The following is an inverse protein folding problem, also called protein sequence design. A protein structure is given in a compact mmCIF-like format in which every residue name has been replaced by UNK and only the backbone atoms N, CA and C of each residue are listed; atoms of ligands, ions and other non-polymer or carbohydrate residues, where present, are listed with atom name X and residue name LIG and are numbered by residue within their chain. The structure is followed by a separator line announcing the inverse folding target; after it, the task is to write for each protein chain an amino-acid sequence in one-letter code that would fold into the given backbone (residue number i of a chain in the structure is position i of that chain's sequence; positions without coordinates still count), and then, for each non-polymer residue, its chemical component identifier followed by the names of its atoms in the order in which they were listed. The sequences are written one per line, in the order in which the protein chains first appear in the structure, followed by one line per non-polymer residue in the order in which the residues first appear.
data_IF_931253480117
#
_entry.id   IF_931253480117
#
_cell.length_a   1.000
_cell.length_b   1.000
_cell.length_c   1.000
_cell.angle_alpha   90.00
_cell.angle_beta   90.00
_cell.angle_gamma   90.00
#
_symmetry.space_group_name_H-M   'P 1'
#
loop_
_entity.id
_entity.type
_entity.pdbx_description
1 polymer ?
#
# COMPACT_ATOMS: atom_id res chain seq x y z
N UNK A 1 42.11 0.99 -7.74
CA UNK A 1 40.93 -0.60 -8.36
C UNK A 1 41.57 -1.03 -7.03
N UNK A 2 40.42 -1.32 -6.19
CA UNK A 2 40.22 -3.00 -5.76
C UNK A 2 38.56 -2.86 -5.63
N UNK A 3 37.73 -3.72 -6.38
CA UNK A 3 36.36 -3.97 -6.15
C UNK A 3 36.38 -5.05 -4.57
N UNK A 4 35.12 -4.48 -4.15
CA UNK A 4 35.07 -5.07 -2.58
C UNK A 4 33.68 -5.83 -3.30
N UNK A 5 33.77 -7.29 -3.51
CA UNK A 5 32.22 -7.78 -3.53
C UNK A 5 32.25 -7.73 -2.35
N UNK A 6 30.48 -7.63 -1.68
CA UNK A 6 30.27 -7.96 -0.76
C UNK A 6 28.39 -7.91 -1.19
N UNK A 7 27.77 -8.52 -1.64
CA UNK A 7 26.37 -8.56 -1.83
C UNK A 7 26.01 -9.60 -1.35
N UNK A 8 25.62 -10.30 -0.45
CA UNK A 8 25.13 -11.88 0.07
C UNK A 8 24.56 -11.72 1.65
N UNK A 9 23.22 -10.98 1.57
CA UNK A 9 22.36 -10.97 2.21
C UNK A 9 21.03 -11.67 1.88
N UNK A 10 20.68 -12.94 2.18
CA UNK A 10 19.25 -13.63 1.87
C UNK A 10 18.17 -13.18 2.66
N UNK A 11 16.89 -13.92 2.72
CA UNK A 11 15.63 -13.42 2.44
C UNK A 11 15.21 -12.97 4.00
N UNK A 12 14.74 -11.33 4.07
CA UNK A 12 13.99 -10.61 4.58
C UNK A 12 12.28 -10.54 4.50
N UNK A 13 12.14 -11.57 3.45
CA UNK A 13 10.55 -11.45 2.90
C UNK A 13 9.67 -12.29 3.57
N UNK A 14 9.98 -13.25 4.02
CA UNK A 14 10.14 -13.96 5.45
C UNK A 14 8.82 -13.82 6.63
N UNK A 15 9.48 -12.92 6.89
CA UNK A 15 8.46 -12.24 8.31
C UNK A 15 7.87 -11.22 8.07
N UNK A 16 7.81 -10.48 7.05
CA UNK A 16 6.64 -9.77 6.36
C UNK A 16 5.10 -10.29 6.08
N UNK A 17 5.48 -11.75 5.23
CA UNK A 17 4.54 -11.83 4.89
C UNK A 17 3.53 -12.74 5.95
N UNK A 18 4.32 -12.91 6.95
CA UNK A 18 3.55 -13.82 8.35
C UNK A 18 2.90 -12.54 9.13
N UNK A 19 3.86 -11.24 9.58
CA UNK A 19 3.37 -10.14 10.13
C UNK A 19 1.82 -9.60 9.60
N UNK A 20 1.78 -9.62 7.95
CA UNK A 20 0.84 -9.46 7.34
C UNK A 20 -0.30 -10.25 7.23
N UNK A 21 -0.17 -11.40 6.93
CA UNK A 21 -1.16 -12.59 7.30
C UNK A 21 -1.82 -12.41 8.30
N UNK A 22 -0.78 -12.29 9.79
CA UNK A 22 -1.52 -11.88 11.08
C UNK A 22 -2.60 -10.84 10.82
N UNK A 23 -2.02 -10.28 10.61
CA UNK A 23 -3.44 -8.78 10.08
C UNK A 23 -4.52 -8.95 9.11
N UNK A 24 -4.43 -9.64 8.51
CA UNK A 24 -5.40 -9.62 7.33
C UNK A 24 -6.35 -11.01 7.58
N UNK A 25 -7.47 -11.19 7.91
CA UNK A 25 -7.97 -12.42 8.41
C UNK A 25 -8.76 -12.79 7.21
N UNK A 26 -8.34 -14.39 6.59
CA UNK A 26 -8.79 -14.79 5.43
C UNK A 26 -10.03 -14.76 5.51
N UNK A 27 -11.04 -13.99 4.41
CA UNK A 27 -12.35 -14.25 4.10
C UNK A 27 -12.23 -15.54 3.36
N UNK A 28 -13.31 -16.16 3.88
CA UNK A 28 -13.95 -17.19 3.30
C UNK A 28 -14.50 -16.94 1.47
N UNK A 29 -14.34 -17.77 0.73
CA UNK A 29 -14.51 -17.63 -0.87
C UNK A 29 -16.60 -16.96 -0.76
N UNK A 30 -16.75 -15.86 -1.02
CA UNK A 30 -17.64 -15.29 -1.45
C UNK A 30 -18.25 -15.98 -3.14
N UNK A 31 -19.33 -16.27 -2.99
CA UNK A 31 -20.04 -17.59 -3.94
C UNK A 31 -20.84 -16.03 -4.29
N UNK A 32 -20.49 -15.84 -5.81
CA UNK A 32 -22.13 -15.73 -6.87
C UNK A 32 -21.98 -14.38 -7.40
N UNK A 33 -23.23 -14.04 -8.74
CA UNK A 33 -23.60 -13.09 -9.11
C UNK A 33 -23.27 -12.10 -10.18
N UNK A 34 -23.27 -13.31 -11.60
CA UNK A 34 -22.85 -12.29 -13.08
C UNK A 34 -24.19 -10.86 -13.49
N UNK A 35 -23.66 -9.95 -13.84
CA UNK A 35 -24.39 -9.06 -13.96
C UNK A 35 -23.74 -7.61 -14.55
N UNK A 36 -23.72 -8.30 -15.89
CA UNK A 36 -23.19 -6.70 -16.81
C UNK A 36 -23.31 -5.29 -16.80
N UNK A 37 -22.66 -4.42 -16.82
CA UNK A 37 -23.16 -3.30 -17.82
C UNK A 37 -21.95 -2.59 -18.30
N UNK A 38 -21.96 -2.66 -19.40
CA UNK A 38 -21.11 -1.77 -20.36
C UNK A 38 -21.23 -0.15 -20.38
N UNK A 39 -20.39 0.81 -20.08
CA UNK A 39 -20.67 1.88 -20.33
C UNK A 39 -19.31 2.37 -20.26
N UNK A 40 -18.57 3.16 -21.80
CA UNK A 40 -17.59 3.46 -21.89
C UNK A 40 -17.48 4.67 -20.83
N UNK A 41 -16.37 4.37 -20.07
CA UNK A 41 -15.53 5.86 -19.06
C UNK A 41 -14.57 6.17 -19.84
N UNK A 42 -14.21 7.42 -20.17
CA UNK A 42 -12.95 7.74 -20.78
C UNK A 42 -11.83 7.72 -19.56
N UNK A 43 -10.37 7.73 -19.86
CA UNK A 43 -9.36 7.46 -19.75
C UNK A 43 -9.21 8.53 -18.14
N UNK A 44 -10.03 8.27 -17.04
CA UNK A 44 -9.21 8.79 -16.02
C UNK A 44 -8.55 7.87 -15.33
N UNK A 45 -7.44 8.73 -14.85
CA UNK A 45 -6.41 7.82 -14.36
C UNK A 45 -6.56 7.16 -13.12
N UNK A 46 -6.20 5.27 -12.88
CA UNK A 46 -6.92 4.75 -12.47
C UNK A 46 -6.56 4.79 -10.56
N UNK A 47 -5.68 5.66 -10.40
CA UNK A 47 -5.45 6.44 -8.96
C UNK A 47 -6.33 7.64 -8.88
N UNK A 48 -6.68 8.89 -9.67
CA UNK A 48 -8.08 9.54 -9.04
C UNK A 48 -8.94 8.95 -8.91
N UNK A 49 -9.25 7.52 -9.92
CA UNK A 49 -10.50 6.99 -9.27
C UNK A 49 -10.28 6.45 -7.95
N UNK A 50 -9.25 5.83 -7.50
CA UNK A 50 -9.23 5.69 -5.41
C UNK A 50 -9.30 7.43 -4.83
N UNK A 51 -9.11 7.89 -4.98
CA UNK A 51 -9.35 9.18 -4.27
C UNK A 51 -10.70 10.00 -4.18
N UNK A 52 -11.01 9.58 -5.69
CA UNK A 52 -12.76 10.42 -5.35
C UNK A 52 -13.41 9.61 -5.47
N UNK A 53 -13.59 7.97 -6.04
CA UNK A 53 -14.75 7.18 -5.55
C UNK A 53 -14.80 7.08 -3.74
N UNK A 54 -13.69 7.15 -2.72
CA UNK A 54 -13.97 7.08 -1.38
C UNK A 54 -14.89 8.22 -1.27
N UNK A 55 -14.61 9.29 -1.40
CA UNK A 55 -15.71 10.51 -1.01
C UNK A 55 -17.29 10.28 -0.98
N UNK A 56 -17.45 9.41 -2.40
CA UNK A 56 -18.53 9.27 -3.01
C UNK A 56 -18.82 7.84 -2.11
N UNK A 57 -17.63 6.74 -1.97
CA UNK A 57 -18.48 5.39 -1.72
C UNK A 57 -17.13 4.96 -1.17
N UNK A 58 -16.87 4.87 0.09
CA UNK A 58 -15.97 4.55 0.58
C UNK A 58 -15.56 3.05 0.73
N UNK A 59 -16.35 1.72 0.44
CA UNK A 59 -16.93 0.56 -0.21
C UNK A 59 -15.78 0.57 -1.00
N UNK A 60 -15.88 1.34 -2.16
CA UNK A 60 -14.77 0.82 -3.37
C UNK A 60 -13.85 1.20 -3.09
N UNK A 61 -13.33 2.36 -2.40
CA UNK A 61 -11.83 2.66 -2.09
C UNK A 61 -11.39 1.30 -1.06
N UNK A 62 -11.93 1.16 -0.11
CA UNK A 62 -11.82 -0.18 0.69
C UNK A 62 -11.59 -1.66 -0.06
N UNK A 63 -12.63 -2.08 -1.28
CA UNK A 63 -12.43 -3.08 -1.67
C UNK A 63 -11.18 -2.59 -3.12
N UNK A 64 -11.08 -1.84 -3.51
CA UNK A 64 -9.72 -1.48 -4.50
C UNK A 64 -8.40 -1.80 -3.57
N UNK A 65 -8.80 -1.05 -2.55
CA UNK A 65 -7.02 -1.33 -1.67
C UNK A 65 -7.08 -2.68 -1.51
N UNK A 66 -7.97 -3.03 -1.07
CA UNK A 66 -7.87 -4.86 -0.42
C UNK A 66 -7.79 -5.75 -1.52
N UNK A 67 -8.03 -5.46 -3.07
CA UNK A 67 -7.85 -6.23 -4.44
C UNK A 67 -6.31 -5.66 -4.43
N UNK A 68 -5.72 -4.78 -4.34
CA UNK A 68 -4.21 -4.59 -4.47
C UNK A 68 -3.39 -5.31 -3.51
N UNK A 69 -4.03 -5.34 -2.23
CA UNK A 69 -3.35 -5.89 -0.59
C UNK A 69 -3.19 -7.78 -1.58
N UNK A 70 -4.48 -8.07 -2.05
CA UNK A 70 -4.46 -9.73 -2.65
C UNK A 70 -3.26 -9.77 -3.37
N UNK A 71 -3.59 -9.28 -4.39
CA UNK A 71 -2.19 -9.24 -5.50
C UNK A 71 -0.71 -8.99 -5.30
N UNK A 72 -0.86 -7.92 -4.48
CA UNK A 72 1.10 -8.49 -3.49
C UNK A 72 1.01 -9.52 -2.96
N UNK A 73 0.31 -10.16 -1.92
CA UNK A 73 0.04 -11.28 -1.29
C UNK A 73 0.25 -12.38 -2.03
N UNK A 74 -0.41 -12.66 -2.96
CA UNK A 74 -0.94 -13.76 -3.09
C UNK A 74 -0.36 -13.91 -4.62
N UNK A 75 0.31 -13.03 -5.24
CA UNK A 75 0.66 -13.00 -6.75
C UNK A 75 1.72 -11.75 -6.77
N UNK A 76 2.72 -12.25 -6.55
CA UNK A 76 3.53 -11.01 -5.87
C UNK A 76 4.62 -10.53 -7.02
N UNK A 77 4.63 -11.68 -8.46
CA UNK A 77 5.11 -11.37 -9.51
C UNK A 77 4.23 -10.70 -10.75
N UNK A 78 2.97 -9.88 -10.35
CA UNK A 78 2.36 -9.28 -11.10
C UNK A 78 2.10 -8.02 -9.75
N UNK A 79 3.53 -7.31 -9.33
CA UNK A 79 3.40 -6.06 -8.69
C UNK A 79 3.62 -4.87 -9.77
N UNK A 80 3.50 -4.87 -10.98
CA UNK A 80 4.42 -4.07 -11.96
C UNK A 80 2.55 -3.64 -11.66
N UNK A 81 1.43 -4.57 -11.86
CA UNK A 81 -0.30 -4.18 -12.51
C UNK A 81 -0.63 -2.78 -11.22
N UNK A 82 0.13 -3.07 -9.98
CA UNK A 82 -0.25 -2.51 -8.65
C UNK A 82 1.01 -1.03 -8.56
N UNK A 83 2.59 -1.23 -9.22
CA UNK A 83 2.71 0.15 -9.31
C UNK A 83 2.04 1.02 -10.48
N UNK A 84 1.46 0.23 -11.82
CA UNK A 84 0.81 1.36 -12.67
C UNK A 84 -0.55 1.97 -12.41
N UNK A 85 -0.87 1.20 -11.22
CA UNK A 85 -2.53 1.70 -10.71
C UNK A 85 -2.51 2.73 -9.42
N UNK A 86 -1.17 2.48 -8.88
CA UNK A 86 -1.01 3.67 -7.78
C UNK A 86 0.17 4.20 -8.32
N UNK A 87 1.02 4.40 -9.09
CA UNK A 87 1.93 5.38 -9.43
C UNK A 87 1.92 6.11 -11.32
N UNK A 88 1.02 5.65 -11.95
CA UNK A 88 1.10 5.96 -12.95
C UNK A 88 0.52 8.08 -13.24
N UNK A 89 -0.38 7.80 -12.26
CA UNK A 89 -0.66 9.65 -11.99
C UNK A 89 0.49 10.26 -11.33
N UNK A 90 1.37 10.78 -11.64
CA UNK A 90 2.58 11.90 -10.75
C UNK A 90 1.88 12.91 -9.72
N UNK A 91 0.65 13.09 -9.99
CA UNK A 91 0.01 14.01 -9.18
C UNK A 91 -0.29 13.29 -8.04
N UNK A 92 -0.69 12.38 -8.37
CA UNK A 92 -1.35 11.36 -7.62
C UNK A 92 -0.41 10.81 -5.88
N UNK A 93 -0.70 11.37 -5.31
CA UNK A 93 -0.06 10.65 -3.89
C UNK A 93 -0.83 10.14 -2.83
N UNK A 94 -0.69 8.65 -2.79
CA UNK A 94 -1.41 7.76 -1.85
C UNK A 94 -1.50 7.67 -0.85
N UNK A 95 -0.44 8.25 -0.20
CA UNK A 95 -0.56 8.63 1.10
C UNK A 95 -1.37 9.39 1.72
N UNK A 96 -2.08 10.59 1.16
CA UNK A 96 -3.60 10.84 0.95
C UNK A 96 -4.32 9.95 2.12
N UNK A 97 -4.40 8.91 1.43
CA UNK A 97 -5.48 7.52 1.80
C UNK A 97 -5.12 7.43 3.33
N UNK A 98 -4.33 7.60 3.90
CA UNK A 98 -4.13 8.03 5.37
C UNK A 98 -5.35 8.72 6.08
N UNK A 99 -5.41 9.98 5.43
CA UNK A 99 -5.90 10.96 5.73
C UNK A 99 -7.71 11.22 5.92
N UNK A 100 -8.07 9.48 5.62
CA UNK A 100 -9.77 9.15 5.13
C UNK A 100 -10.17 8.70 7.04
N UNK A 101 -11.32 9.35 7.35
CA UNK A 101 -11.16 8.85 8.33
C UNK A 101 -11.88 7.17 9.25
N UNK A 102 -12.22 6.01 7.98
CA UNK A 102 -12.66 5.23 8.59
C UNK A 102 -11.01 4.64 8.91
N UNK A 103 -10.64 3.74 9.95
CA UNK A 103 -9.89 3.02 10.59
C UNK A 103 -9.77 1.71 9.32
N UNK A 104 -10.35 1.15 9.28
CA UNK A 104 -10.34 -0.27 8.82
C UNK A 104 -9.66 0.38 7.16
N UNK A 105 -9.67 1.50 6.76
CA UNK A 105 -9.24 2.22 5.15
C UNK A 105 -7.84 2.45 5.23
N UNK A 106 -7.32 3.36 6.81
CA UNK A 106 -6.24 3.68 7.04
C UNK A 106 -5.64 2.61 7.34
N UNK A 107 -6.03 1.37 8.10
CA UNK A 107 -5.15 -0.17 8.45
C UNK A 107 -4.58 -0.97 7.08
N UNK A 108 -5.72 -0.93 6.00
CA UNK A 108 -5.91 -1.46 4.61
C UNK A 108 -4.44 -0.93 4.06
N UNK A 109 -4.52 0.63 3.85
CA UNK A 109 -2.91 1.52 3.18
C UNK A 109 -2.04 1.08 4.09
N UNK A 110 -1.97 0.91 5.70
CA UNK A 110 -0.68 0.69 6.07
C UNK A 110 -0.10 -0.34 5.51
N UNK A 111 -1.14 -1.04 5.64
CA UNK A 111 -0.76 -2.76 4.82
C UNK A 111 -0.62 -3.19 3.37
N UNK A 112 -0.90 -2.34 2.80
CA UNK A 112 -0.46 -1.83 1.23
C UNK A 112 1.19 -1.41 1.67
N UNK A 113 1.02 0.00 2.08
CA UNK A 113 2.74 0.07 2.35
C UNK A 113 3.68 -0.67 2.87
N UNK A 114 3.44 -1.70 3.79
CA UNK A 114 4.39 -2.63 3.87
C UNK A 114 4.59 -3.48 3.01
N UNK A 115 3.70 -4.17 1.81
CA UNK A 115 3.68 -4.34 1.30
C UNK A 115 4.32 -4.37 0.00
N UNK A 116 4.31 -2.86 -0.67
CA UNK A 116 4.98 -2.37 -1.54
C UNK A 116 6.74 -2.13 -1.32
N UNK A 117 6.81 -1.69 0.20
CA UNK A 117 8.00 -1.69 0.68
C UNK A 117 8.69 -3.31 0.35
N UNK A 118 7.79 -4.06 0.39
CA UNK A 118 8.32 -5.74 -0.13
C UNK A 118 8.79 -6.08 -1.81
N UNK A 119 7.52 -5.92 -2.39
CA UNK A 119 7.59 -6.48 -3.69
C UNK A 119 7.74 -5.42 -4.65
N UNK A 120 7.52 -3.82 -4.55
CA UNK A 120 7.90 -2.99 -5.36
C UNK A 120 8.51 -1.93 -4.66
N UNK A 121 9.67 -2.23 -3.93
CA UNK A 121 10.10 -1.45 -3.62
C UNK A 121 11.37 -0.26 -4.10
N UNK A 122 11.66 -0.65 -5.61
CA UNK A 122 11.75 0.09 -6.32
C UNK A 122 11.59 1.04 -7.27
N UNK A 123 10.00 0.54 -7.55
CA UNK A 123 9.18 1.96 -8.05
C UNK A 123 8.34 2.42 -7.10
N UNK A 124 8.11 1.97 -6.15
CA UNK A 124 7.71 2.44 -4.32
C UNK A 124 8.82 3.71 -4.54
N UNK A 125 9.88 3.57 -4.31
CA UNK A 125 11.21 4.17 -3.54
C UNK A 125 10.83 5.70 -4.60
N UNK A 126 10.83 5.73 -6.19
CA UNK A 126 11.09 6.67 -7.01
C UNK A 126 9.76 7.33 -6.67
N UNK A 127 8.62 6.63 -6.76
CA UNK A 127 7.52 7.58 -6.84
C UNK A 127 7.40 8.89 -5.34
N UNK A 128 8.15 7.89 -4.10
CA UNK A 128 7.98 8.58 -3.13
C UNK A 128 9.20 9.69 -2.82
N UNK A 129 10.00 9.73 -3.75
CA UNK A 129 11.43 10.61 -3.74
C UNK A 129 10.77 12.12 -3.81
N UNK A 130 9.83 12.32 -4.17
CA UNK A 130 9.68 13.76 -4.41
C UNK A 130 7.88 14.27 -3.83
N UNK A 131 7.74 13.57 -3.07
CA UNK A 131 6.19 13.32 -2.85
C UNK A 131 6.43 13.03 -0.97
N UNK A 132 7.57 12.49 -0.58
CA UNK A 132 7.88 12.20 0.91
C UNK A 132 7.87 13.78 1.63
N UNK A 133 7.01 13.77 2.95
CA UNK A 133 7.16 15.00 3.76
C UNK A 133 7.17 14.77 5.11
N UNK A 134 7.48 15.26 5.81
CA UNK A 134 7.80 15.25 7.24
C UNK A 134 6.13 15.21 7.43
N UNK A 135 5.06 15.90 6.99
CA UNK A 135 3.64 15.74 7.18
C UNK A 135 3.02 13.89 6.71
N UNK A 136 3.79 13.18 5.98
CA UNK A 136 3.48 11.90 5.80
C UNK A 136 4.43 11.24 6.81
N UNK A 137 5.13 11.60 6.93
CA UNK A 137 5.93 10.68 8.79
C UNK A 137 5.14 11.07 9.33
N UNK A 138 4.69 12.21 9.88
CA UNK A 138 3.89 12.87 10.85
C UNK A 138 2.65 12.35 10.95
N UNK A 139 1.89 12.11 9.82
CA UNK A 139 0.46 11.22 9.54
C UNK A 139 0.76 9.82 9.73
N UNK A 140 1.42 8.86 9.24
CA UNK A 140 1.50 7.31 10.13
C UNK A 140 2.13 7.49 11.31
N UNK A 141 2.99 8.29 11.67
CA UNK A 141 3.41 7.83 13.22
C UNK A 141 2.27 8.41 14.05
N UNK A 142 1.69 9.15 13.32
CA UNK A 142 0.18 9.77 14.63
C UNK A 142 -0.92 8.51 14.94
N UNK A 143 -0.64 7.56 14.01
CA UNK A 143 -1.35 6.12 14.19
C UNK A 143 -0.51 4.63 15.10
N UNK A 144 0.54 5.42 15.56
CA UNK A 144 0.96 4.40 16.73
C UNK A 144 1.13 4.58 17.53
N UNK A 145 -0.18 5.53 18.15
CA UNK A 145 -0.52 6.09 19.37
C UNK A 145 -2.55 6.09 19.06
N UNK A 146 -2.80 5.23 18.11
CA UNK A 146 -4.44 5.38 17.67
C UNK A 146 -5.13 4.13 18.93
N UNK A 147 -6.08 4.38 18.98
CA UNK A 147 -6.78 3.19 20.08
C UNK A 147 -7.20 1.96 19.83
N UNK A 148 -7.00 2.07 18.31
CA UNK A 148 -7.51 0.69 17.69
C UNK A 148 -5.78 0.07 17.48
N UNK A 149 -6.00 -1.51 17.87
CA UNK A 149 -4.67 -2.07 18.26
C UNK A 149 -4.34 -2.15 17.03
N UNK A 150 -5.18 -2.87 15.99
CA UNK A 150 -4.69 -3.48 14.93
C UNK A 150 -4.40 -2.50 13.91
N UNK A 151 -5.22 -1.39 13.91
CA UNK A 151 -4.25 -0.14 12.95
C UNK A 151 -2.71 0.27 13.82
N UNK A 152 -2.85 0.80 14.91
CA UNK A 152 -1.74 1.15 15.93
C UNK A 152 -0.20 -0.25 15.27
N UNK A 153 -0.75 -1.34 15.05
CA UNK A 153 0.33 -2.68 15.07
C UNK A 153 0.59 -2.45 13.52
N UNK A 154 -0.89 -1.96 12.25
CA UNK A 154 -0.27 -1.96 11.10
C UNK A 154 0.34 -0.92 11.06
N UNK A 155 0.82 0.46 11.47
CA UNK A 155 1.37 1.35 11.18
C UNK A 155 2.36 1.38 11.66
N UNK A 156 3.01 0.69 13.15
CA UNK A 156 4.49 0.58 13.31
C UNK A 156 4.86 -0.41 12.25
N UNK A 157 3.97 -1.52 11.96
CA UNK A 157 4.81 -2.49 10.40
C UNK A 157 5.29 -1.39 9.77
N UNK A 158 3.89 -0.56 8.99
CA UNK A 158 4.32 0.25 7.56
C UNK A 158 5.81 1.15 8.17
N UNK A 159 5.97 1.80 9.20
CA UNK A 159 7.04 2.86 9.54
C UNK A 159 8.51 1.28 9.40
N UNK A 160 8.03 0.73 10.65
CA UNK A 160 9.41 -0.38 10.17
C UNK A 160 10.20 -0.89 9.21
N UNK A 161 8.81 -0.68 7.89
CA UNK A 161 9.32 -1.23 6.96
C UNK A 161 9.76 0.13 5.90
N UNK A 162 8.97 1.07 5.68
CA UNK A 162 9.28 2.28 5.56
C UNK A 162 10.97 2.90 5.84
N UNK A 163 11.30 2.50 6.96
CA UNK A 163 12.55 3.09 7.61
C UNK A 163 13.50 2.63 6.82
N UNK A 164 13.52 1.52 6.42
CA UNK A 164 14.64 0.72 5.30
C UNK A 164 14.91 1.40 3.93
N UNK A 165 13.85 2.38 3.59
CA UNK A 165 13.69 2.82 2.15
C UNK A 165 14.47 4.41 1.96
N UNK A 166 15.97 4.28 1.19
CA UNK A 166 16.19 6.46 0.88
C UNK A 166 15.68 6.85 1.33
N UNK A 167 14.60 7.23 0.81
CA UNK A 167 13.47 8.53 0.88
C UNK A 167 12.91 8.67 2.46
N UNK A 168 13.19 7.90 2.87
CA UNK A 168 12.19 7.75 4.22
C UNK A 168 12.99 8.80 5.51
N UNK A 169 14.50 8.42 5.14
CA UNK A 169 15.37 9.03 6.29
C UNK A 169 15.76 10.92 5.78
N UNK A 170 15.17 11.15 4.88
CA UNK A 170 15.03 12.24 3.39
C UNK A 170 14.69 13.46 4.20
#
# INVERSE_FOLDING_TARGET
MRVSQGAGRGPHGGGVRVAVRALVPRRAPVRDGGGGLRRAARLHSPSRFLYVSHSKTPRIGLNIVGILITVLQDLPEHADVVEKILFDDKNFNFMRLLEQSSDAFRMRVCILISLLCTFSCTAFSAAMESKWTRKETECLESLHTHCNVTLNRAARLATKELSNMPFYLS
#
